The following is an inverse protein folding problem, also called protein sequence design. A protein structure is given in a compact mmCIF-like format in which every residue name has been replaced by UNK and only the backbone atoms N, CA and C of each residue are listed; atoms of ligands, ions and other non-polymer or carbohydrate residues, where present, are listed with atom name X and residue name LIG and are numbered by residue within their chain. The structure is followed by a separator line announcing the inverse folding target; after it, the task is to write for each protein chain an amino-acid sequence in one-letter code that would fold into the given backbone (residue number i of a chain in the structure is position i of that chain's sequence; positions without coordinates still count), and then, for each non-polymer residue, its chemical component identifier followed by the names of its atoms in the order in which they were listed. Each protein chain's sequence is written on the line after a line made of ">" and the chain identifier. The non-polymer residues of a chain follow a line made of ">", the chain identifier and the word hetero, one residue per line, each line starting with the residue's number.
data_IF_365497726627
#
_entry.id   IF_365497726627
#
_cell.length_a   1.000
_cell.length_b   1.000
_cell.length_c   1.000
_cell.angle_alpha   90.00
_cell.angle_beta   90.00
_cell.angle_gamma   90.00
#
_symmetry.space_group_name_H-M   'P 1'
#
loop_
_entity.id
_entity.type
_entity.pdbx_description
1 polymer ?
#
# COMPACT_ATOMS: atom_id res chain seq x y z
N UNK A 1 -4.91 12.91 -8.12
CA UNK A 1 -5.04 13.02 -6.19
C UNK A 1 -4.55 11.82 -5.94
N UNK A 2 -4.24 10.81 -6.30
CA UNK A 2 -3.65 9.34 -5.65
C UNK A 2 -2.60 9.50 -5.05
N UNK A 3 -2.80 8.55 -3.43
CA UNK A 3 -1.45 7.88 -2.82
C UNK A 3 -1.89 6.87 -3.02
N UNK A 4 -0.53 6.15 -3.06
CA UNK A 4 -0.01 4.82 -3.30
C UNK A 4 0.90 4.41 -2.20
N UNK A 5 -0.15 3.28 -1.03
CA UNK A 5 0.98 2.85 -0.18
C UNK A 5 1.51 1.25 -0.62
N UNK A 6 2.35 0.89 -0.38
CA UNK A 6 3.20 -0.48 -0.83
C UNK A 6 4.08 -0.63 0.30
N UNK A 7 3.79 -2.32 0.29
CA UNK A 7 4.87 -2.86 0.57
C UNK A 7 4.27 -4.13 0.75
N UNK A 8 5.11 -5.03 1.80
CA UNK A 8 5.61 -6.39 2.16
C UNK A 8 4.00 -6.60 3.10
N UNK A 9 3.17 -7.84 3.34
CA UNK A 9 2.23 -8.37 4.24
C UNK A 9 2.51 -7.97 5.59
N UNK A 10 1.71 -7.69 6.41
CA UNK A 10 1.70 -7.06 7.47
C UNK A 10 2.45 -6.09 8.11
N UNK A 11 2.74 -5.06 7.28
CA UNK A 11 3.59 -3.76 7.43
C UNK A 11 2.71 -2.77 8.06
N UNK A 12 1.44 -2.88 8.37
CA UNK A 12 0.82 -1.45 9.07
C UNK A 12 0.22 -0.92 7.64
N UNK A 13 -0.38 -1.20 6.43
CA UNK A 13 -0.69 -0.14 5.00
C UNK A 13 -2.07 -0.21 5.21
N UNK A 14 -2.74 -0.55 6.13
CA UNK A 14 -4.52 -0.97 5.87
C UNK A 14 -4.71 -0.15 7.13
N UNK A 15 -4.04 -0.74 7.98
CA UNK A 15 -3.86 0.63 9.51
C UNK A 15 -3.82 2.36 8.95
N UNK A 16 -2.94 2.58 8.35
CA UNK A 16 -2.03 3.59 7.66
C UNK A 16 -3.28 4.04 6.87
N UNK A 17 -3.63 3.41 5.52
CA UNK A 17 -4.57 3.35 4.54
C UNK A 17 -6.39 4.32 5.37
N UNK A 18 -6.25 3.69 6.53
CA UNK A 18 -7.82 4.22 6.87
C UNK A 18 -7.80 5.36 7.42
N UNK A 19 -6.31 5.18 7.87
CA UNK A 19 -6.45 6.67 9.44
C UNK A 19 -6.30 7.86 7.95
N UNK A 20 -5.56 7.68 6.76
CA UNK A 20 -5.79 8.63 5.86
C UNK A 20 -7.17 8.92 4.71
N UNK A 21 -7.50 7.73 4.65
CA UNK A 21 -9.15 7.38 4.11
C UNK A 21 -10.16 8.94 4.77
N UNK A 22 -9.63 8.94 6.26
CA UNK A 22 -10.66 9.66 7.60
C UNK A 22 -9.96 11.00 6.87
N UNK A 23 -8.98 11.51 6.96
CA UNK A 23 -8.32 12.72 6.90
C UNK A 23 -8.42 13.33 5.38
N UNK A 24 -8.64 12.17 4.07
CA UNK A 24 -8.62 12.91 3.01
C UNK A 24 -10.18 12.86 2.64
N UNK A 25 -10.91 12.06 2.86
CA UNK A 25 -12.01 11.63 2.85
C UNK A 25 -12.12 10.81 1.03
N UNK A 26 -10.77 10.04 0.99
CA UNK A 26 -10.63 9.21 0.01
C UNK A 26 -11.28 8.08 -0.22
N UNK A 27 -11.32 7.56 -1.65
CA UNK A 27 -11.70 6.36 -1.79
C UNK A 27 -10.59 5.42 -1.31
N UNK A 28 -10.68 4.24 -0.96
CA UNK A 28 -9.35 3.32 -1.01
C UNK A 28 -9.74 1.90 -2.03
N UNK A 29 -9.00 1.32 -2.83
CA UNK A 29 -8.59 0.32 -4.12
C UNK A 29 -7.64 -0.44 -3.28
N UNK A 30 -8.10 -1.58 -2.92
CA UNK A 30 -6.87 -2.70 -1.80
C UNK A 30 -6.24 -3.77 -3.05
N UNK A 31 -5.56 -3.77 -3.52
CA UNK A 31 -4.83 -5.19 -4.11
C UNK A 31 -5.82 -5.53 -5.47
N UNK A 32 -6.25 -6.17 -5.63
CA UNK A 32 -7.14 -6.85 -6.54
C UNK A 32 -8.72 -5.90 -7.16
N UNK A 33 -9.03 -5.15 -6.38
CA UNK A 33 -10.37 -4.29 -6.23
C UNK A 33 -10.63 -3.85 -7.28
N UNK A 34 -9.79 -3.48 -8.27
CA UNK A 34 -10.06 -2.97 -9.61
C UNK A 34 -10.53 -3.76 -10.66
N UNK A 35 -10.47 -5.17 -10.40
CA UNK A 35 -10.96 -5.99 -11.12
C UNK A 35 -12.52 -5.90 -10.89
N UNK A 36 -13.32 -5.07 -10.06
CA UNK A 36 -15.01 -4.77 -10.18
C UNK A 36 -15.09 -3.05 -11.32
N UNK A 37 -13.94 -3.34 -12.03
CA UNK A 37 -14.26 -2.14 -13.26
C UNK A 37 -14.22 -2.48 -14.63
N UNK A 38 -14.59 -3.21 -14.70
CA UNK A 38 -14.53 -4.38 -16.00
C UNK A 38 -14.56 -5.47 -16.11
N UNK A 39 -15.19 -6.38 -17.33
CA UNK A 39 -15.48 -7.46 -16.95
C UNK A 39 -13.94 -8.22 -17.37
N UNK A 40 -12.84 -7.78 -17.91
CA UNK A 40 -11.88 -8.59 -18.01
C UNK A 40 -10.83 -7.95 -17.54
N UNK A 41 -9.68 -9.02 -17.06
CA UNK A 41 -8.78 -7.91 -16.14
C UNK A 41 -8.20 -6.83 -17.24
N UNK A 42 -7.47 -6.91 -18.56
CA UNK A 42 -6.82 -6.16 -19.08
C UNK A 42 -7.83 -4.75 -19.43
N UNK A 43 -9.05 -5.10 -19.28
CA UNK A 43 -9.92 -3.71 -19.49
C UNK A 43 -10.08 -3.34 -17.99
N UNK A 44 -10.07 -4.06 -17.13
CA UNK A 44 -10.27 -3.24 -15.62
C UNK A 44 -8.95 -2.34 -14.85
N UNK A 45 -7.57 -3.29 -15.99
CA UNK A 45 -6.32 -2.33 -15.27
C UNK A 45 -6.10 -1.13 -16.44
N UNK A 46 -6.33 -1.30 -17.17
CA UNK A 46 -6.76 0.62 -18.31
C UNK A 46 -7.58 1.10 -17.42
N UNK A 47 -8.78 0.69 -17.09
CA UNK A 47 -10.29 1.38 -16.21
C UNK A 47 -9.22 2.03 -15.69
N UNK A 48 -8.76 1.00 -14.33
CA UNK A 48 -7.67 1.55 -13.55
C UNK A 48 -7.00 2.87 -13.21
N UNK A 49 -5.98 2.30 -14.61
CA UNK A 49 -4.82 3.44 -14.24
C UNK A 49 -5.52 4.83 -15.00
N UNK A 50 -6.80 4.86 -15.92
CA UNK A 50 -7.43 6.25 -16.37
C UNK A 50 -7.57 6.92 -15.16
N UNK A 51 -8.53 6.14 -14.40
CA UNK A 51 -8.97 6.37 -13.31
C UNK A 51 -8.11 7.30 -12.58
N UNK A 52 -7.04 6.33 -12.03
CA UNK A 52 -5.91 7.02 -10.99
C UNK A 52 -5.45 8.76 -12.04
N UNK A 53 -5.30 8.54 -13.67
CA UNK A 53 -4.50 9.59 -13.41
C UNK A 53 -5.89 10.59 -13.77
N UNK A 54 -6.70 10.54 -13.82
CA UNK A 54 -7.55 11.27 -14.17
C UNK A 54 -8.88 11.91 -12.96
N UNK A 55 -8.76 11.38 -12.12
CA UNK A 55 -9.30 11.46 -10.78
C UNK A 55 -9.53 13.03 -10.01
N UNK A 56 -9.88 13.35 -9.87
CA UNK A 56 -9.76 15.16 -9.19
C UNK A 56 -10.53 14.77 -7.56
N UNK A 57 -10.51 13.79 -7.02
CA UNK A 57 -10.52 13.27 -5.78
C UNK A 57 -9.80 12.56 -5.19
N UNK A 58 -9.41 12.73 -3.74
CA UNK A 58 -8.35 11.58 -3.15
C UNK A 58 -8.77 10.18 -3.55
N UNK A 59 -8.05 9.07 -3.54
CA UNK A 59 -7.78 8.24 -4.06
C UNK A 59 -6.21 7.43 -3.17
N UNK A 60 -7.05 6.22 -2.66
CA UNK A 60 -5.50 5.62 -1.84
C UNK A 60 -6.10 4.18 -2.52
N UNK A 61 -4.40 3.87 -3.35
CA UNK A 61 -4.35 2.62 -3.70
C UNK A 61 -3.52 1.55 -2.86
N UNK A 62 -4.01 0.65 -2.14
CA UNK A 62 -2.45 -0.02 -1.46
C UNK A 62 -2.41 -1.50 -2.13
N UNK A 63 -1.40 -1.69 -1.75
CA UNK A 63 -0.91 -3.20 -2.87
C UNK A 63 0.13 -3.70 -2.40
N UNK A 64 -0.15 -4.76 -1.94
CA UNK A 64 1.41 -5.84 -1.70
C UNK A 64 2.07 -6.79 -2.59
N UNK A 65 2.06 -6.26 -4.04
CA UNK A 65 2.22 -6.92 -5.22
C UNK A 65 3.24 -6.47 -5.86
N UNK A 66 4.29 -6.48 -5.92
CA UNK A 66 5.20 -5.62 -7.25
C UNK A 66 4.63 -5.73 -8.39
N UNK A 67 3.98 -6.43 -8.70
CA UNK A 67 3.00 -6.28 -10.19
C UNK A 67 1.91 -5.36 -10.59
N UNK A 68 1.47 -5.21 -9.42
CA UNK A 68 0.45 -3.80 -8.82
C UNK A 68 1.21 -2.01 -9.04
N UNK A 69 2.58 -2.57 -8.76
CA UNK A 69 3.20 -0.74 -8.67
C UNK A 69 3.02 -0.01 -10.48
N UNK A 70 2.78 -0.63 -11.49
CA UNK A 70 2.40 -0.43 -12.71
C UNK A 70 1.16 0.39 -13.17
N UNK A 71 0.06 -0.33 -12.01
CA UNK A 71 -0.65 0.71 -12.22
C UNK A 71 -0.73 1.96 -11.51
N UNK A 72 0.50 2.61 -10.91
CA UNK A 72 0.51 3.84 -10.03
C UNK A 72 0.80 4.84 -11.11
N UNK A 73 0.11 5.53 -10.70
CA UNK A 73 0.55 7.14 -11.50
C UNK A 73 1.91 7.64 -11.13
N UNK A 74 2.48 8.70 -12.52
CA UNK A 74 3.85 8.78 -12.13
C UNK A 74 3.47 10.79 -10.85
N UNK A 75 2.58 10.96 -11.05
CA UNK A 75 2.48 12.39 -10.26
C UNK A 75 1.52 11.65 -8.68
N UNK A 76 1.12 10.48 -8.10
CA UNK A 76 1.47 9.62 -7.44
C UNK A 76 2.16 10.27 -6.09
N UNK A 77 1.72 9.91 -4.92
CA UNK A 77 2.48 10.67 -3.59
C UNK A 77 2.81 9.00 -3.39
N UNK A 78 3.94 8.34 -3.34
CA UNK A 78 4.14 6.89 -3.43
C UNK A 78 4.83 6.81 -1.58
N UNK A 79 4.28 6.18 -0.85
CA UNK A 79 4.41 5.69 0.47
C UNK A 79 4.73 4.07 0.43
N UNK A 80 6.48 3.67 0.96
CA UNK A 80 6.72 2.56 0.87
C UNK A 80 6.41 2.16 2.60
N UNK A 81 5.58 1.33 3.09
CA UNK A 81 5.52 0.89 4.41
C UNK A 81 6.21 -0.37 4.41
N UNK A 82 7.41 -0.63 5.51
CA UNK A 82 8.05 -1.30 5.63
C UNK A 82 7.80 -2.16 7.53
N UNK A 83 8.41 -2.96 7.76
CA UNK A 83 8.58 -3.45 9.27
C UNK A 83 9.67 -4.08 9.72
N UNK A 84 10.02 -4.57 10.41
CA UNK A 84 11.23 -5.35 11.14
C UNK A 84 10.97 -7.29 11.11
N UNK A 85 10.95 -7.65 10.05
CA UNK A 85 11.00 -9.25 9.80
C UNK A 85 10.54 -9.96 10.91
N UNK A 86 11.26 -9.58 12.11
CA UNK A 86 10.16 -10.14 13.80
C UNK A 86 8.66 -9.59 13.78
N UNK A 87 8.61 -8.87 13.52
CA UNK A 87 7.41 -7.95 13.86
C UNK A 87 6.05 -8.39 12.96
N UNK A 88 6.99 -8.38 11.58
CA UNK A 88 6.06 -9.25 10.39
C UNK A 88 5.41 -10.59 10.75
N UNK A 89 6.59 -11.46 11.10
CA UNK A 89 6.43 -12.77 11.78
C UNK A 89 5.23 -13.03 12.46
N UNK A 90 5.67 -12.23 13.55
CA UNK A 90 4.47 -12.21 14.68
C UNK A 90 3.07 -11.68 14.63
N UNK A 91 2.76 -10.72 13.44
CA UNK A 91 1.42 -10.17 13.13
C UNK A 91 0.85 -11.28 12.18
N UNK A 92 1.91 -11.93 11.17
CA UNK A 92 1.35 -13.04 10.57
C UNK A 92 0.59 -14.49 10.91
N UNK A 93 1.74 -14.85 12.21
CA UNK A 93 1.17 -15.69 12.92
C UNK A 93 -0.49 -15.40 14.06
N UNK A 94 -0.52 -14.23 14.26
CA UNK A 94 -2.13 -13.72 14.74
C UNK A 94 -2.69 -14.29 13.58
N UNK A 95 -2.77 -13.24 12.81
CA UNK A 95 -3.65 -13.88 11.37
C UNK A 95 -4.21 -15.35 11.23
N UNK A 96 -2.94 -16.31 11.25
CA UNK A 96 -2.95 -17.47 10.78
C UNK A 96 -3.31 -18.60 12.34
N UNK A 97 -3.81 -18.11 13.48
CA UNK A 97 -3.93 -18.50 14.78
C UNK A 97 -2.99 -18.72 15.92
N UNK A 98 -2.44 -17.77 15.38
CA UNK A 98 -0.79 -18.68 16.51
C UNK A 98 0.36 -19.09 15.88
N UNK A 99 0.05 -19.53 14.90
CA UNK A 99 1.34 -20.68 14.11
C UNK A 99 1.58 -19.93 12.71
N UNK A 100 3.16 -20.24 12.87
CA UNK A 100 3.82 -19.89 11.58
C UNK A 100 4.21 -21.08 10.97
N UNK A 101 3.49 -21.88 9.95
CA UNK A 101 4.64 -23.27 9.36
C UNK A 101 6.11 -22.88 8.66
N UNK A 102 6.86 -23.63 8.62
CA UNK A 102 8.34 -23.77 8.43
C UNK A 102 8.08 -22.81 7.04
N UNK A 103 7.55 -23.45 6.16
CA UNK A 103 7.15 -23.33 4.48
C UNK A 103 6.86 -21.26 4.47
N UNK A 104 5.98 -20.87 5.66
CA UNK A 104 4.99 -19.46 5.54
C UNK A 104 6.45 -18.50 5.81
N UNK A 105 6.84 -19.51 7.24
CA UNK A 105 7.91 -18.21 7.61
C UNK A 105 9.77 -17.76 6.93
N UNK A 106 10.15 -19.27 5.86
CA UNK A 106 10.99 -19.13 4.62
C UNK A 106 10.75 -18.13 3.76
N UNK A 107 9.09 -18.17 3.72
CA UNK A 107 8.49 -16.98 2.15
C UNK A 107 8.78 -15.97 2.80
N UNK A 108 8.39 -15.86 4.00
CA UNK A 108 8.11 -13.91 4.59
C UNK A 108 9.76 -13.73 4.52
N UNK A 109 10.51 -14.36 5.05
CA UNK A 109 11.91 -14.09 4.84
C UNK A 109 12.43 -13.67 3.49
N UNK A 110 12.52 -14.57 2.90
CA UNK A 110 12.82 -14.51 1.21
C UNK A 110 12.19 -13.16 0.21
N UNK A 111 10.86 -12.83 0.96
CA UNK A 111 9.91 -11.50 0.19
C UNK A 111 10.88 -10.43 0.97
N UNK A 112 11.28 -10.48 2.59
CA UNK A 112 11.27 -9.90 3.36
C UNK A 112 12.67 -8.47 2.71
N UNK A 113 12.51 -6.99 2.74
CA UNK A 113 12.81 -5.93 2.16
C UNK A 113 12.55 -6.08 0.46
N UNK A 114 11.52 -6.48 -0.12
CA UNK A 114 11.45 -6.82 -1.66
C UNK A 114 11.26 -5.42 -2.21
N UNK A 115 10.70 -4.78 -1.53
CA UNK A 115 10.00 -3.57 -2.26
C UNK A 115 10.81 -2.42 -1.65
N UNK A 116 12.12 -2.60 -1.13
CA UNK A 116 12.88 -1.48 -0.72
C UNK A 116 13.94 -0.50 -1.58
N UNK A 117 13.73 -1.16 -3.24
CA UNK A 117 14.86 -0.53 -4.12
C UNK A 117 13.03 0.23 -4.77
N UNK A 118 12.06 -0.06 -4.39
CA UNK A 118 11.39 0.93 -5.33
C UNK A 118 10.99 2.42 -5.09
N UNK A 119 10.81 3.36 -6.18
CA UNK A 119 10.70 4.30 -6.15
C UNK A 119 9.62 5.08 -4.66
N UNK A 120 10.07 6.13 -3.60
CA UNK A 120 8.62 6.33 -3.16
C UNK A 120 9.34 7.67 -2.20
N UNK A 121 8.33 8.68 -1.93
CA UNK A 121 8.35 9.90 -1.24
C UNK A 121 8.52 9.89 0.32
N UNK A 122 8.26 8.72 1.03
CA UNK A 122 8.14 8.50 2.38
C UNK A 122 7.78 7.26 2.45
N UNK A 123 8.65 7.11 3.44
CA UNK A 123 8.91 5.83 4.27
C UNK A 123 8.33 5.24 5.29
N UNK A 124 7.58 4.99 5.89
CA UNK A 124 6.90 4.60 6.87
C UNK A 124 7.27 3.03 7.62
N UNK A 125 7.78 3.50 8.77
CA UNK A 125 8.41 2.11 9.15
C UNK A 125 7.16 1.56 10.32
N UNK A 126 6.84 0.68 10.42
CA UNK A 126 5.80 0.42 11.05
C UNK A 126 6.18 0.07 12.61
N UNK A 127 5.63 0.31 13.73
CA UNK A 127 6.48 0.71 15.10
C UNK A 127 7.28 1.24 15.50
N UNK A 128 8.12 2.60 14.68
CA UNK A 128 8.63 3.69 14.50
C UNK A 128 8.27 4.97 14.04
N UNK A 129 7.61 4.80 13.17
CA UNK A 129 6.71 6.37 12.29
C UNK A 129 5.39 6.34 13.31
N UNK A 130 5.26 7.70 13.20
CA UNK A 130 4.08 8.36 13.80
C UNK A 130 3.00 8.36 12.60
N UNK A 131 1.89 7.38 12.67
CA UNK A 131 0.60 7.24 11.11
C UNK A 131 0.03 8.68 11.19
N UNK A 132 -0.05 9.78 12.19
CA UNK A 132 -0.68 10.72 12.22
C UNK A 132 0.22 11.82 11.40
N UNK A 133 1.36 11.47 11.95
CA UNK A 133 2.73 12.71 11.19
C UNK A 133 2.63 12.28 9.77
N UNK A 134 2.71 10.97 9.22
CA UNK A 134 2.55 10.27 8.06
C UNK A 134 1.40 10.40 7.20
N UNK A 135 0.35 10.87 7.44
CA UNK A 135 -0.78 11.69 6.80
C UNK A 135 -0.36 13.11 6.47
N UNK A 136 0.00 13.89 7.73
CA UNK A 136 -0.01 15.16 7.27
C UNK A 136 1.37 15.40 6.45
N UNK A 137 2.04 14.68 6.37
CA UNK A 137 3.58 14.73 5.28
C UNK A 137 2.98 14.15 3.73
N UNK A 138 1.78 13.73 3.78
CA UNK A 138 1.30 12.22 2.61
C UNK A 138 0.20 14.07 2.15
N UNK A 139 -0.63 14.62 2.81
CA UNK A 139 -1.57 15.69 2.57
C UNK A 139 -0.62 16.96 2.23
N UNK A 140 0.64 17.52 2.75
CA UNK A 140 1.15 18.48 2.21
C UNK A 140 1.78 17.79 0.87
N UNK A 141 2.20 16.81 0.44
CA UNK A 141 2.91 16.33 -0.65
C UNK A 141 1.92 16.40 -1.72
N UNK A 142 0.58 16.10 -1.35
CA UNK A 142 -0.54 15.79 -2.35
C UNK A 142 -1.12 17.48 -3.07
N UNK A 143 -1.21 18.11 -1.75
CA UNK A 143 -1.51 19.63 -1.93
C UNK A 143 -0.12 20.68 -3.09
N UNK A 144 0.87 19.80 -2.94
CA UNK A 144 1.87 20.51 -3.51
C UNK A 144 2.47 20.27 -5.29
N UNK A 145 1.50 18.94 -5.30
CA UNK A 145 1.45 18.40 -7.31
C UNK A 145 0.38 18.57 -7.87
#
# INVERSE_FOLDING_TARGET
>A
MVVAIFGESCTGKSTLADKLKQTLGAAVYSGKDYLRLAKTEPEARTAFSQMLRETQVPVIFVAAEKELLGLIPDNAVRVLATADLALIRERFAKRTGGRLPPPVAAMLEKKHGCFDIEPHDIRFVSGESDPEETCAQIARLLASR
#
